data_IF_561388463479
#
_entry.id   IF_561388463479
#
_cell.length_a   1.000
_cell.length_b   1.000
_cell.length_c   1.000
_cell.angle_alpha   90.00
_cell.angle_beta   90.00
_cell.angle_gamma   90.00
#
_symmetry.space_group_name_H-M   'P 1'
#
loop_
_entity.id
_entity.type
_entity.pdbx_description
1 polymer ?
#
# COMPACT_ATOMS: atom_id res chain seq x y z
N UNK A 1 -7.65 9.92 -0.85
CA UNK A 1 -7.00 9.54 0.02
C UNK A 1 -7.63 8.29 1.09
N UNK A 2 -6.72 7.77 1.65
CA UNK A 2 -7.12 6.51 2.45
C UNK A 2 -6.33 6.02 3.77
N UNK A 3 -6.56 5.62 4.68
CA UNK A 3 -5.84 4.83 5.65
C UNK A 3 -5.61 3.81 5.65
N UNK A 4 -3.86 3.35 5.77
CA UNK A 4 -3.61 2.14 6.07
C UNK A 4 -3.75 2.22 7.29
N UNK A 5 -4.27 1.14 8.00
CA UNK A 5 -3.96 0.11 9.55
C UNK A 5 -2.67 -0.49 9.45
N UNK A 6 -2.11 -0.46 10.32
CA UNK A 6 -0.98 -1.68 10.37
C UNK A 6 -0.82 -1.46 11.90
N UNK A 7 -1.37 -2.76 12.63
CA UNK A 7 -0.70 -2.97 14.14
C UNK A 7 -1.80 -2.20 14.96
N UNK A 8 -1.15 -0.89 15.89
CA UNK A 8 -1.83 0.36 16.31
C UNK A 8 -1.67 1.50 15.74
N UNK A 9 -1.05 1.44 14.30
CA UNK A 9 -0.34 2.35 13.47
C UNK A 9 -1.58 2.83 12.51
N UNK A 10 -2.52 4.17 12.31
CA UNK A 10 -3.22 4.77 10.87
C UNK A 10 -2.29 5.55 9.92
N UNK A 11 -2.22 5.51 8.89
CA UNK A 11 -1.24 6.21 8.14
C UNK A 11 -2.62 6.76 6.99
N UNK A 12 -2.63 7.82 7.18
CA UNK A 12 -3.09 8.83 6.20
C UNK A 12 -2.45 9.02 4.67
N UNK A 13 -2.53 8.25 3.99
CA UNK A 13 -2.03 8.54 2.43
C UNK A 13 -2.75 8.84 1.40
N UNK A 14 -2.47 9.47 -0.12
CA UNK A 14 -3.42 9.32 -1.45
C UNK A 14 -3.25 7.64 -1.85
N UNK A 15 -4.41 7.62 -2.32
CA UNK A 15 -4.96 6.11 -2.99
C UNK A 15 -4.26 5.56 -4.02
N UNK A 16 -3.68 6.00 -4.65
CA UNK A 16 -2.44 5.21 -5.30
C UNK A 16 -1.40 4.99 -4.47
N UNK A 17 -0.84 5.40 -3.58
CA UNK A 17 -0.27 5.10 -2.30
C UNK A 17 -0.81 3.70 -1.49
N UNK A 18 -1.60 3.73 -1.25
CA UNK A 18 -2.79 2.68 -0.68
C UNK A 18 -2.22 1.73 -0.97
N UNK A 19 -2.89 1.73 -2.16
CA UNK A 19 -3.19 0.91 -3.19
C UNK A 19 -2.06 -0.07 -3.03
N UNK A 20 -0.91 0.87 -3.98
CA UNK A 20 0.40 -0.02 -4.13
C UNK A 20 1.17 -0.26 -2.82
N UNK A 21 1.20 -0.05 -1.54
CA UNK A 21 1.48 -1.00 -0.37
C UNK A 21 0.71 -2.24 -0.47
N UNK A 22 -0.60 -2.31 -0.54
CA UNK A 22 -1.22 -3.41 -0.23
C UNK A 22 -1.05 -4.26 -1.37
N UNK A 23 -0.82 -4.12 -2.76
CA UNK A 23 -0.79 -4.63 -4.22
C UNK A 23 0.59 -5.47 -3.54
N UNK A 24 1.78 -4.57 -3.46
CA UNK A 24 2.90 -4.58 -2.50
C UNK A 24 3.44 -6.00 -1.68
N UNK A 25 2.70 -5.24 -0.24
CA UNK A 25 2.49 -6.19 0.46
C UNK A 25 1.50 -8.14 -0.13
N UNK A 26 0.67 -8.33 -0.71
CA UNK A 26 0.60 -8.97 -1.38
C UNK A 26 0.99 -10.14 -2.34
N UNK A 27 2.00 -9.61 -2.97
CA UNK A 27 3.22 -9.66 -3.69
C UNK A 27 4.36 -10.69 -2.59
N UNK A 28 4.67 -9.85 -1.56
CA UNK A 28 5.89 -10.13 -0.45
C UNK A 28 5.22 -11.60 -0.10
N UNK A 29 4.29 -11.50 0.35
CA UNK A 29 3.12 -12.86 1.08
C UNK A 29 3.16 -14.17 0.17
N UNK A 30 3.73 -13.99 -0.56
CA UNK A 30 4.08 -15.18 -1.74
C UNK A 30 5.38 -16.03 -1.50
N UNK A 31 6.32 -15.37 -0.54
CA UNK A 31 7.72 -15.75 -0.20
C UNK A 31 8.20 -15.37 1.11
N UNK A 32 8.80 -16.13 1.60
CA UNK A 32 9.12 -16.17 3.27
C UNK A 32 10.21 -14.78 3.48
N UNK A 33 9.49 -13.91 3.25
CA UNK A 33 10.75 -12.05 3.14
C UNK A 33 9.76 -11.61 3.88
N UNK A 34 10.69 -10.59 4.18
CA UNK A 34 9.89 -9.07 4.56
C UNK A 34 10.85 -7.70 4.18
N UNK A 35 10.59 -6.67 3.89
CA UNK A 35 10.73 -5.58 3.49
C UNK A 35 10.29 -4.23 4.35
N UNK A 36 10.62 -3.28 4.46
CA UNK A 36 10.38 -2.09 4.87
C UNK A 36 10.14 -1.12 3.96
N UNK A 37 8.86 -0.38 4.33
CA UNK A 37 8.25 0.15 3.17
C UNK A 37 8.21 2.05 4.08
N UNK A 38 8.56 3.03 3.15
CA UNK A 38 8.69 4.18 3.64
C UNK A 38 7.47 4.86 2.89
N UNK A 39 6.49 4.78 3.57
CA UNK A 39 4.99 5.36 2.76
C UNK A 39 4.96 6.84 3.32
N UNK A 40 4.83 7.39 2.06
CA UNK A 40 4.78 9.12 1.91
C UNK A 40 3.34 9.17 2.80
N UNK A 41 3.14 10.34 3.48
CA UNK A 41 1.78 10.40 4.29
C UNK A 41 1.79 11.54 5.00
N UNK A 42 0.72 11.99 5.29
CA UNK A 42 0.27 13.20 5.92
C UNK A 42 -0.22 12.93 7.49
N UNK A 43 0.18 13.93 7.94
CA UNK A 43 0.45 13.87 9.65
C UNK A 43 -0.84 14.89 9.93
N UNK A 44 -1.41 14.55 11.43
CA UNK A 44 -2.42 15.39 12.04
C UNK A 44 -3.05 16.85 11.38
N UNK A 45 -1.66 17.61 11.32
CA UNK A 45 -1.95 19.06 10.97
C UNK A 45 -1.37 19.01 9.79
N UNK A 46 -1.59 18.19 8.50
CA UNK A 46 -1.67 18.34 6.91
C UNK A 46 -0.07 18.50 6.47
N UNK A 47 0.94 18.20 7.89
CA UNK A 47 2.17 18.85 6.78
C UNK A 47 2.32 17.27 6.02
N UNK A 48 3.33 17.36 5.41
CA UNK A 48 3.66 16.11 4.66
C UNK A 48 4.90 15.59 5.44
N UNK A 49 4.66 13.79 5.47
CA UNK A 49 5.53 13.22 6.19
C UNK A 49 5.75 11.97 5.74
N UNK A 50 6.87 11.25 6.72
CA UNK A 50 6.88 9.81 5.86
C UNK A 50 6.67 8.76 6.80
N UNK A 51 6.14 7.85 6.90
CA UNK A 51 5.90 6.53 8.30
C UNK A 51 6.75 5.17 7.43
N UNK A 52 7.54 4.89 8.51
CA UNK A 52 8.24 3.81 7.70
C UNK A 52 7.57 2.40 8.61
N UNK A 53 7.55 1.37 7.22
CA UNK A 53 6.61 0.35 8.08
C UNK A 53 7.20 -1.23 7.69
N UNK A 54 7.28 -2.18 8.84
CA UNK A 54 8.09 -3.80 8.38
C UNK A 54 7.18 -4.60 7.77
N UNK A 55 7.15 -4.81 6.61
CA UNK A 55 5.97 -5.96 5.88
C UNK A 55 6.34 -7.39 6.02
N UNK A 56 5.87 -8.21 7.12
CA UNK A 56 6.84 -9.94 6.67
C UNK A 56 5.56 -10.56 6.14
N UNK A 57 5.80 -11.80 6.20
CA UNK A 57 4.38 -12.90 5.67
C UNK A 57 3.55 -13.02 6.47
N UNK A 58 3.36 -12.05 7.66
CA UNK A 58 2.11 -12.55 8.23
C UNK A 58 1.38 -11.22 8.98
N UNK A 59 2.28 -9.88 8.07
CA UNK A 59 1.85 -9.03 8.16
C UNK A 59 -0.29 -8.82 7.46
N UNK A 60 -0.23 -7.95 8.53
CA UNK A 60 -2.01 -8.09 8.07
C UNK A 60 -1.96 -6.59 8.23
N UNK A 61 -2.57 -5.67 6.89
CA UNK A 61 -3.08 -4.64 6.35
C UNK A 61 -4.07 -4.43 5.85
N UNK A 62 -5.07 -3.31 6.61
CA UNK A 62 -6.19 -2.84 6.42
C UNK A 62 -6.28 -1.67 5.24
N UNK A 63 -6.79 -1.34 4.46
CA UNK A 63 -6.86 -0.03 3.50
C UNK A 63 -8.15 -0.28 3.49
N UNK A 64 -8.84 1.58 4.20
CA UNK A 64 -9.82 1.55 3.68
C UNK A 64 -9.88 3.53 3.44
N UNK A 65 -11.21 3.56 2.53
CA UNK A 65 -11.11 5.02 2.78
C UNK A 65 -11.04 6.33 3.82
N UNK A 66 -10.73 6.78 3.15
CA UNK A 66 -10.67 8.29 4.38
C UNK A 66 -11.81 9.59 3.78
N UNK A 67 -11.84 10.29 4.40
CA UNK A 67 -12.46 11.88 3.64
C UNK A 67 -11.77 12.28 2.86
N UNK A 68 -12.32 12.52 1.76
CA UNK A 68 -12.26 13.31 0.51
C UNK A 68 -11.25 14.06 0.87
N UNK A 69 -9.83 14.72 0.35
CA UNK A 69 -9.40 15.88 0.24
C UNK A 69 -8.96 16.21 -0.54
N UNK A 70 -9.52 17.91 -1.67
CA UNK A 70 -9.05 17.84 -2.93
C UNK A 70 -7.47 18.77 -3.53
N UNK A 71 -6.86 18.21 -1.90
CA UNK A 71 -5.29 18.24 -2.45
C UNK A 71 -4.87 17.17 -2.34
N UNK A 72 -5.13 16.19 -2.94
CA UNK A 72 -4.35 14.97 -3.35
C UNK A 72 -3.29 15.20 -4.18
N UNK A 73 -1.71 14.95 -3.08
CA UNK A 73 -0.71 15.04 -4.25
C UNK A 73 -0.26 13.42 -4.94
N UNK A 74 -0.54 13.23 -6.08
CA UNK A 74 -0.08 11.96 -6.87
C UNK A 74 0.92 11.80 -6.35
N UNK A 75 1.84 10.56 -6.23
CA UNK A 75 3.25 9.83 -6.01
C UNK A 75 3.76 8.59 -6.82
N UNK A 76 3.30 9.13 -8.14
CA UNK A 76 3.60 8.18 -9.82
C UNK A 76 5.16 7.71 -9.11
N UNK A 77 5.92 8.53 -8.92
CA UNK A 77 7.46 7.84 -8.16
C UNK A 77 7.88 6.58 -7.60
N UNK A 78 6.93 6.45 -6.50
CA UNK A 78 6.81 5.78 -5.30
C UNK A 78 6.11 4.51 -6.01
N UNK A 79 4.58 5.13 -6.40
CA UNK A 79 3.86 3.64 -6.77
C UNK A 79 4.62 2.93 -7.92
N UNK A 80 5.48 3.99 -8.71
CA UNK A 80 6.27 3.15 -9.97
C UNK A 80 7.02 2.08 -9.33
N UNK A 81 8.05 2.75 -8.46
CA UNK A 81 9.06 1.70 -7.67
C UNK A 81 8.25 0.81 -6.88
N UNK A 82 7.44 0.73 -6.28
CA UNK A 82 6.72 -0.07 -5.71
C UNK A 82 6.12 -1.37 -6.56
N UNK A 83 5.54 -1.01 -7.40
CA UNK A 83 4.80 -1.67 -8.57
C UNK A 83 6.32 -2.61 -9.16
N UNK A 84 7.46 -1.79 -9.60
CA UNK A 84 8.24 -2.81 -10.23
C UNK A 84 9.17 -3.57 -8.89
N UNK A 85 8.90 -3.27 -8.06
CA UNK A 85 9.54 -4.29 -6.96
C UNK A 85 9.17 -5.66 -6.74
N UNK A 86 7.54 -4.89 -6.33
CA UNK A 86 6.55 -6.23 -6.41
C UNK A 86 6.80 -7.54 -7.71
N UNK A 87 7.30 -6.58 -9.23
CA UNK A 87 7.51 -7.62 -10.09
C UNK A 87 8.52 -8.41 -10.44
N UNK A 88 9.29 -8.30 -8.98
CA UNK A 88 10.50 -9.00 -8.92
C UNK A 88 10.47 -10.92 -8.38
N UNK A 89 9.56 -10.67 -7.59
CA UNK A 89 8.80 -11.90 -6.86
C UNK A 89 7.78 -12.91 -7.63
N UNK A 90 7.98 -13.99 -7.37
CA UNK A 90 7.63 -15.41 -8.38
C UNK A 90 6.32 -15.24 -8.28
N UNK A 91 5.37 -14.57 -7.49
CA UNK A 91 3.66 -14.18 -7.41
C UNK A 91 3.47 -12.83 -7.10
N UNK A 92 4.05 -12.30 -7.76
CA UNK A 92 3.95 -10.75 -8.31
C UNK A 92 2.79 -9.89 -8.56
N UNK A 93 1.73 -10.42 -8.67
CA UNK A 93 -0.05 -10.04 -9.44
C UNK A 93 -0.97 -10.68 -8.15
N UNK A 94 -1.33 -9.72 -6.97
CA UNK A 94 -2.69 -10.22 -6.54
C UNK A 94 -3.74 -10.40 -7.22
N UNK A 95 -4.61 -11.68 -7.40
CA UNK A 95 -5.48 -12.20 -7.93
C UNK A 95 -6.87 -11.37 -7.83
N UNK A 96 -7.08 -10.15 -7.60
CA UNK A 96 -8.11 -9.31 -7.50
C UNK A 96 -9.35 -10.10 -8.11
N UNK A 97 -9.15 -10.88 -7.43
CA UNK A 97 -10.74 -11.82 -7.74
C UNK A 97 -12.54 -11.37 -7.44
N UNK A 98 -12.33 -10.56 -6.80
CA UNK A 98 -13.57 -9.20 -7.03
C UNK A 98 -13.40 -8.67 -8.00
N UNK A 99 -12.66 -8.56 -8.92
CA UNK A 99 -13.11 -7.55 -10.01
C UNK A 99 -12.80 -8.54 -11.90
N UNK A 100 -12.95 -10.15 -11.10
CA UNK A 100 -12.76 -11.16 -12.23
C UNK A 100 -14.06 -11.21 -13.14
N UNK A 101 -14.47 -10.87 -14.04
CA UNK A 101 -15.67 -11.39 -14.72
C UNK A 101 -15.65 -13.06 -15.95
N UNK A 102 -14.36 -13.48 -15.64
CA UNK A 102 -14.19 -14.66 -16.14
C UNK A 102 -14.27 -15.90 -15.15
N UNK A 103 -14.55 -15.53 -14.13
CA UNK A 103 -15.19 -16.53 -12.71
C UNK A 103 -16.50 -17.34 -12.58
N UNK A 104 -17.12 -17.02 -13.01
CA UNK A 104 -18.83 -17.27 -13.34
C UNK A 104 -19.14 -18.48 -14.06
#
# INVERSE_FOLDING_TARGET
>A
MKHIHYDSSTILTSDDVADAVIEYAAALAGGDRADTVAVPAVAEDGTMTTTKILIGPSSEIVVEDAEEDDLELEREEFVSRLRAAAKTFGHSEPIHADTRSDLT
#
